data_IF_229335764578
#
_entry.id   IF_229335764578
#
_cell.length_a   1.000
_cell.length_b   1.000
_cell.length_c   1.000
_cell.angle_alpha   90.00
_cell.angle_beta   90.00
_cell.angle_gamma   90.00
#
_symmetry.space_group_name_H-M   'P 1'
#
loop_
_entity.id
_entity.type
_entity.pdbx_description
1 polymer ?
#
# COMPACT_ATOMS: atom_id res chain seq x y z
N UNK A 1 14.62 74.91 31.67
CA UNK A 1 14.92 73.58 30.68
C UNK A 1 14.27 72.66 31.26
N UNK A 2 13.58 71.76 31.34
CA UNK A 2 13.25 70.22 32.11
C UNK A 2 13.09 69.78 31.11
N UNK A 3 14.12 68.40 30.79
CA UNK A 3 14.02 67.30 29.79
C UNK A 3 13.00 66.41 30.33
N UNK A 4 11.72 66.47 29.80
CA UNK A 4 11.04 65.30 29.85
C UNK A 4 11.48 63.94 28.63
N UNK A 5 12.27 62.78 29.44
CA UNK A 5 13.01 61.62 28.87
C UNK A 5 11.04 60.34 28.74
N UNK A 6 10.60 60.69 27.98
CA UNK A 6 9.26 59.49 27.88
C UNK A 6 10.06 58.09 27.82
N UNK A 7 9.89 57.35 28.39
CA UNK A 7 10.53 55.66 28.22
C UNK A 7 9.13 54.87 27.46
N UNK A 8 9.51 54.64 26.38
CA UNK A 8 8.53 53.88 25.60
C UNK A 8 8.66 52.26 25.91
N UNK A 9 7.49 51.32 26.72
CA UNK A 9 7.61 50.23 27.10
C UNK A 9 7.15 49.85 25.90
N UNK A 10 7.45 48.89 24.68
CA UNK A 10 7.52 48.29 24.15
C UNK A 10 7.14 46.65 24.83
N UNK A 11 5.96 46.48 24.89
CA UNK A 11 5.68 45.17 25.39
C UNK A 11 5.82 44.24 24.20
N UNK A 12 6.77 43.01 24.38
CA UNK A 12 7.40 42.30 23.40
C UNK A 12 5.94 41.08 23.56
N UNK A 13 4.78 41.07 23.25
CA UNK A 13 3.66 40.06 23.09
C UNK A 13 4.56 38.69 21.77
N UNK A 14 5.36 37.68 23.11
CA UNK A 14 5.85 36.50 22.59
C UNK A 14 4.51 35.40 22.47
N UNK A 15 3.63 35.51 21.45
CA UNK A 15 3.06 35.18 20.86
C UNK A 15 3.86 33.06 21.04
N UNK A 16 3.63 32.99 22.05
CA UNK A 16 3.54 31.44 22.15
C UNK A 16 2.65 30.62 21.49
N UNK A 17 3.29 30.34 20.05
CA UNK A 17 2.21 29.29 19.15
C UNK A 17 1.98 27.75 20.12
N UNK A 18 1.14 27.73 20.22
CA UNK A 18 1.16 26.32 20.54
C UNK A 18 1.16 25.78 19.34
N UNK A 19 2.89 25.02 19.35
CA UNK A 19 2.93 23.43 18.06
C UNK A 19 2.61 22.34 18.85
N UNK A 20 2.07 22.16 18.21
CA UNK A 20 1.22 21.01 18.19
C UNK A 20 1.89 20.09 18.07
N UNK A 21 2.90 19.41 19.09
CA UNK A 21 3.72 18.46 19.24
C UNK A 21 2.84 17.03 18.65
N UNK A 22 2.69 16.89 17.53
CA UNK A 22 2.51 15.57 16.59
C UNK A 22 4.23 15.00 17.04
N UNK A 23 4.16 13.56 17.53
CA UNK A 23 5.42 12.60 16.98
C UNK A 23 4.94 12.35 15.86
N UNK A 24 6.58 12.66 15.06
CA UNK A 24 6.19 12.52 13.51
C UNK A 24 7.72 11.64 13.57
N UNK A 25 7.59 10.41 12.59
CA UNK A 25 8.82 9.26 12.74
C UNK A 25 8.51 9.46 10.94
N UNK A 26 9.96 9.45 10.42
CA UNK A 26 10.07 9.36 8.63
C UNK A 26 11.19 8.75 8.39
N UNK A 27 11.17 8.26 7.28
CA UNK A 27 12.33 7.23 7.08
C UNK A 27 12.28 6.87 5.19
N UNK A 28 12.39 5.64 4.92
CA UNK A 28 12.67 4.83 3.49
C UNK A 28 13.03 3.76 3.73
N UNK A 29 12.43 3.27 2.90
CA UNK A 29 12.23 1.43 3.63
C UNK A 29 11.48 0.90 1.81
N UNK A 30 11.74 -0.30 1.40
CA UNK A 30 11.11 -0.82 0.49
C UNK A 30 11.22 -0.08 -0.96
N UNK A 31 12.22 0.66 -0.84
CA UNK A 31 12.37 1.31 -2.27
C UNK A 31 11.47 3.03 -2.36
N UNK A 32 10.69 3.11 -1.21
CA UNK A 32 10.00 3.86 -0.79
C UNK A 32 10.01 4.99 0.42
N UNK A 33 9.11 5.83 0.30
CA UNK A 33 8.98 6.69 2.11
C UNK A 33 8.63 5.85 2.89
N UNK A 34 8.06 5.89 4.11
CA UNK A 34 7.30 5.81 5.46
C UNK A 34 7.32 7.08 5.99
N UNK A 35 5.78 7.41 6.59
CA UNK A 35 5.75 8.51 7.35
C UNK A 35 4.86 7.90 8.52
N UNK A 36 4.58 8.27 9.68
CA UNK A 36 4.14 7.73 10.70
C UNK A 36 3.74 9.06 11.52
N UNK A 37 2.75 9.02 12.10
CA UNK A 37 1.83 10.32 13.13
C UNK A 37 1.82 9.11 14.10
N UNK A 38 2.08 10.17 15.49
CA UNK A 38 1.38 9.79 16.42
C UNK A 38 0.92 10.69 17.52
N UNK A 39 -0.51 10.89 17.51
CA UNK A 39 -0.95 11.95 18.12
C UNK A 39 -1.29 11.68 19.93
N UNK A 40 -1.11 10.60 20.48
CA UNK A 40 -1.15 10.04 21.75
C UNK A 40 0.79 11.11 22.55
N UNK A 41 0.46 11.09 23.63
CA UNK A 41 1.47 12.04 24.06
C UNK A 41 2.40 11.86 25.22
N UNK A 42 2.75 10.34 24.85
CA UNK A 42 3.34 9.37 26.27
C UNK A 42 4.67 9.75 25.38
N UNK A 43 5.96 9.65 26.54
CA UNK A 43 7.22 9.77 26.22
C UNK A 43 7.78 8.60 25.29
N UNK A 44 7.90 8.55 24.38
CA UNK A 44 7.74 7.72 22.88
C UNK A 44 9.59 7.23 22.91
N UNK A 45 10.45 7.24 24.02
CA UNK A 45 11.56 7.04 24.23
C UNK A 45 11.98 6.09 23.14
N UNK A 46 13.00 5.77 22.04
CA UNK A 46 13.34 4.86 21.14
C UNK A 46 12.20 4.24 20.37
N UNK A 47 10.69 4.58 20.14
CA UNK A 47 9.76 4.61 18.93
C UNK A 47 10.61 4.56 17.58
N UNK A 48 11.20 5.04 17.42
CA UNK A 48 11.67 5.45 15.86
C UNK A 48 12.73 4.23 15.55
N UNK A 49 13.83 3.76 16.21
CA UNK A 49 14.35 2.91 16.55
C UNK A 49 13.74 1.30 16.57
N UNK A 50 12.90 1.05 16.95
CA UNK A 50 12.04 0.29 17.19
C UNK A 50 11.13 0.11 16.05
N UNK A 51 10.93 1.02 15.04
CA UNK A 51 9.98 1.28 13.86
C UNK A 51 10.93 0.66 12.86
N UNK A 52 12.13 1.45 13.03
CA UNK A 52 13.34 1.48 11.87
C UNK A 52 13.67 -0.62 11.70
N UNK A 53 13.90 -0.64 12.79
CA UNK A 53 14.13 -2.18 12.94
C UNK A 53 13.07 -3.81 11.99
N UNK A 54 12.22 -3.18 12.66
CA UNK A 54 10.69 -4.14 12.33
C UNK A 54 10.57 -3.71 10.73
N UNK A 55 10.70 -2.50 10.35
CA UNK A 55 10.45 -2.22 8.94
C UNK A 55 11.62 -3.09 8.36
N UNK A 56 13.45 -2.86 8.75
CA UNK A 56 14.26 -3.60 8.48
C UNK A 56 13.96 -5.48 8.19
N UNK A 57 13.42 -5.55 9.36
CA UNK A 57 12.75 -7.19 9.87
C UNK A 57 12.36 -7.75 8.30
N UNK A 58 11.08 -6.90 8.44
CA UNK A 58 10.51 -6.97 7.27
C UNK A 58 10.90 -7.38 5.30
N UNK A 59 11.81 -5.98 5.65
CA UNK A 59 12.55 -6.01 4.70
C UNK A 59 13.58 -7.00 4.25
N UNK A 60 14.34 -7.88 4.98
CA UNK A 60 14.73 -9.07 4.89
C UNK A 60 13.91 -10.30 4.94
N UNK A 61 12.57 -9.99 5.03
CA UNK A 61 11.69 -11.18 5.22
C UNK A 61 11.37 -11.41 3.66
N UNK A 62 10.59 -10.48 3.02
CA UNK A 62 10.06 -10.05 1.84
C UNK A 62 10.54 -9.78 0.37
N UNK A 63 11.93 -9.22 0.99
CA UNK A 63 12.34 -8.35 -0.50
C UNK A 63 12.72 -9.03 -1.71
N UNK A 64 12.18 -8.81 -3.01
CA UNK A 64 12.41 -9.60 -3.98
C UNK A 64 14.24 -8.97 -4.88
N UNK A 65 14.49 -7.40 -3.89
CA UNK A 65 15.57 -7.11 -4.26
C UNK A 65 16.78 -7.23 -3.69
N UNK A 66 16.71 -7.76 -2.13
CA UNK A 66 17.97 -8.32 -1.60
C UNK A 66 17.72 -9.79 -1.80
N UNK A 67 19.20 -9.87 -2.14
CA UNK A 67 19.80 -11.61 -2.48
C UNK A 67 19.96 -12.42 -1.29
N UNK A 68 19.77 -11.56 -0.31
CA UNK A 68 19.51 -12.36 1.11
C UNK A 68 18.61 -12.61 1.73
N UNK A 69 17.24 -12.29 1.29
CA UNK A 69 16.21 -12.36 1.90
C UNK A 69 15.51 -13.53 2.35
N UNK A 70 14.87 -13.99 3.25
CA UNK A 70 14.37 -14.60 3.43
C UNK A 70 13.35 -15.15 1.87
N UNK A 71 12.84 -14.37 1.39
CA UNK A 71 12.26 -14.81 0.36
C UNK A 71 12.83 -15.04 -1.12
N UNK A 72 14.12 -14.61 -1.54
CA UNK A 72 15.05 -14.87 -2.21
C UNK A 72 15.28 -15.88 -2.11
N UNK A 73 16.09 -16.48 -0.95
CA UNK A 73 16.52 -18.06 -0.52
C UNK A 73 15.37 -18.99 -0.73
N UNK A 74 14.29 -18.63 -0.34
CA UNK A 74 13.11 -19.65 -0.61
C UNK A 74 12.67 -19.42 -2.13
N UNK A 75 12.73 -19.03 -2.71
CA UNK A 75 12.64 -18.88 -4.41
C UNK A 75 13.69 -19.80 -4.76
N UNK A 76 15.18 -19.38 -4.39
CA UNK A 76 15.78 -20.38 -4.91
C UNK A 76 16.52 -21.66 -4.36
N UNK A 77 15.60 -21.96 -3.85
CA UNK A 77 15.08 -23.36 -2.75
C UNK A 77 16.25 -23.82 -1.58
N UNK A 78 16.87 -22.89 -1.26
CA UNK A 78 18.18 -23.01 0.28
C UNK A 78 17.43 -23.56 0.97
N UNK A 79 18.00 -24.49 1.77
CA UNK A 79 17.18 -25.34 2.94
C UNK A 79 17.97 -23.74 4.07
N UNK A 80 16.48 -23.74 4.54
CA UNK A 80 16.64 -22.83 6.30
C UNK A 80 15.26 -23.14 6.94
N UNK A 81 15.38 -22.47 8.01
CA UNK A 81 14.36 -22.79 8.96
C UNK A 81 13.17 -22.08 8.53
N UNK A 82 12.02 -22.64 8.36
CA UNK A 82 11.11 -22.16 8.87
C UNK A 82 10.25 -20.78 9.79
N UNK A 83 10.03 -19.94 8.92
CA UNK A 83 9.77 -18.38 9.45
C UNK A 83 7.95 -18.68 9.42
N UNK A 84 7.54 -18.03 10.67
CA UNK A 84 6.59 -18.51 11.10
C UNK A 84 5.86 -17.21 10.21
N UNK A 85 5.84 -15.69 10.37
CA UNK A 85 5.94 -14.78 9.93
C UNK A 85 5.37 -14.86 8.13
N UNK A 86 6.28 -15.24 7.54
CA UNK A 86 6.62 -16.05 5.76
C UNK A 86 5.38 -16.63 6.08
N UNK A 87 5.10 -18.02 6.72
CA UNK A 87 3.93 -18.72 6.36
C UNK A 87 2.89 -18.36 6.90
N UNK A 88 2.72 -17.60 7.68
CA UNK A 88 1.73 -16.36 8.13
C UNK A 88 0.91 -15.93 6.90
N UNK A 89 1.87 -14.95 6.12
CA UNK A 89 1.23 -13.93 4.88
C UNK A 89 1.47 -15.34 3.72
N UNK A 90 1.91 -15.73 3.29
CA UNK A 90 1.83 -17.13 2.26
C UNK A 90 0.30 -18.01 2.68
N UNK A 91 0.39 -17.87 3.30
CA UNK A 91 -1.21 -19.02 3.49
C UNK A 91 -1.97 -17.91 3.33
N UNK A 92 -1.77 -16.81 4.21
CA UNK A 92 -3.56 -15.48 3.98
C UNK A 92 -3.20 -15.23 2.19
N UNK A 93 -2.08 -15.53 1.79
CA UNK A 93 -2.17 -14.67 0.13
C UNK A 93 -2.83 -15.82 -0.66
N UNK A 94 -2.81 -16.93 -0.52
CA UNK A 94 -3.29 -18.44 -1.04
C UNK A 94 -5.16 -17.87 -0.70
N UNK A 95 -5.56 -17.54 0.44
CA UNK A 95 -6.74 -17.08 0.53
C UNK A 95 -7.46 -16.00 0.20
N UNK A 96 -6.96 -14.86 0.00
CA UNK A 96 -7.22 -14.17 -0.81
C UNK A 96 -7.15 -14.31 -2.61
N UNK A 97 -5.97 -15.31 -2.88
CA UNK A 97 -5.89 -15.48 -4.45
C UNK A 97 -7.28 -16.30 -4.81
N UNK A 98 -7.71 -17.36 -3.79
CA UNK A 98 -8.86 -18.15 -4.05
C UNK A 98 -10.22 -16.92 -3.64
N UNK A 99 -10.49 -16.13 -2.86
CA UNK A 99 -11.44 -15.44 -2.78
C UNK A 99 -11.83 -14.31 -4.03
N UNK A 100 -10.48 -13.80 -4.59
CA UNK A 100 -10.24 -13.20 -5.84
C UNK A 100 -10.58 -13.66 -6.92
N UNK A 101 -10.67 -14.80 -6.87
CA UNK A 101 -10.34 -15.83 -8.66
C UNK A 101 -9.12 -15.84 -9.23
N UNK A 102 -8.07 -15.39 -8.18
CA UNK A 102 -6.89 -15.48 -8.88
C UNK A 102 -6.16 -13.92 -9.44
N UNK A 103 -7.22 -13.21 -9.67
CA UNK A 103 -7.17 -11.99 -9.94
C UNK A 103 -5.79 -11.02 -9.03
N UNK A 104 -5.45 -12.00 -7.85
CA UNK A 104 -4.01 -11.71 -7.09
C UNK A 104 -3.67 -12.81 -6.94
N UNK A 105 -2.54 -12.92 -7.53
CA UNK A 105 -1.24 -14.29 -6.84
C UNK A 105 -0.18 -14.04 -7.10
N UNK A 106 0.73 -14.67 -5.62
CA UNK A 106 1.87 -14.47 -5.23
C UNK A 106 2.76 -15.67 -5.99
N UNK A 107 2.23 -16.14 -6.67
CA UNK A 107 3.19 -17.36 -7.51
C UNK A 107 3.62 -16.35 -9.00
N UNK A 108 3.42 -15.16 -9.17
CA UNK A 108 3.98 -14.37 -9.81
C UNK A 108 5.22 -14.24 -10.38
N UNK A 109 5.84 -14.32 -9.17
CA UNK A 109 7.37 -13.56 -9.02
C UNK A 109 8.02 -13.73 -10.35
N UNK A 110 8.26 -15.45 -11.28
CA UNK A 110 9.12 -15.61 -12.43
C UNK A 110 8.24 -15.35 -13.58
N UNK A 111 7.15 -14.55 -13.57
CA UNK A 111 6.51 -13.52 -14.39
C UNK A 111 7.33 -12.15 -14.43
N UNK A 112 6.77 -11.88 -13.17
CA UNK A 112 7.69 -10.85 -12.95
C UNK A 112 8.80 -9.98 -13.45
N UNK A 113 9.91 -11.16 -12.78
CA UNK A 113 11.05 -11.43 -13.73
C UNK A 113 11.33 -11.91 -14.85
N UNK A 114 10.59 -12.21 -15.82
CA UNK A 114 10.44 -12.85 -17.08
C UNK A 114 10.13 -11.45 -18.02
N UNK A 115 8.88 -10.44 -17.15
CA UNK A 115 8.48 -9.09 -18.27
C UNK A 115 9.86 -7.96 -17.71
N UNK A 116 10.61 -8.00 -17.04
CA UNK A 116 11.88 -7.14 -16.41
C UNK A 116 11.15 -6.41 -15.65
N UNK A 117 10.33 -6.43 -14.88
CA UNK A 117 9.68 -5.98 -13.93
C UNK A 117 10.60 -6.15 -11.94
N UNK A 118 10.96 -6.79 -12.02
CA UNK A 118 11.93 -7.46 -11.18
C UNK A 118 13.04 -7.35 -10.89
N UNK A 119 13.85 -7.47 -9.91
CA UNK A 119 15.29 -7.24 -10.20
C UNK A 119 16.14 -7.23 -11.68
N UNK A 120 15.94 -7.96 -11.70
CA UNK A 120 16.52 -8.05 -13.61
C UNK A 120 16.00 -7.14 -14.39
N UNK A 121 16.79 -5.87 -14.96
CA UNK A 121 15.83 -5.70 -16.24
C UNK A 121 16.02 -6.03 -17.51
N UNK A 122 14.95 -6.15 -17.99
CA UNK A 122 14.98 -6.36 -19.29
C UNK A 122 14.31 -5.90 -20.60
N UNK A 123 15.32 -5.73 -21.77
CA UNK A 123 15.02 -4.57 -22.54
C UNK A 123 14.23 -5.29 -24.10
N UNK A 124 13.97 -6.43 -23.98
CA UNK A 124 12.67 -7.27 -25.22
C UNK A 124 11.61 -7.96 -24.77
N UNK A 125 10.48 -7.99 -25.14
CA UNK A 125 9.52 -8.87 -25.00
C UNK A 125 9.72 -10.53 -24.71
N UNK A 126 9.22 -11.21 -23.69
CA UNK A 126 8.99 -12.27 -23.92
C UNK A 126 8.19 -13.20 -24.81
N UNK A 127 8.77 -14.40 -24.98
CA UNK A 127 8.00 -15.12 -25.91
C UNK A 127 7.32 -15.75 -25.56
N UNK A 128 5.92 -16.28 -26.50
CA UNK A 128 4.87 -16.10 -25.74
C UNK A 128 5.04 -18.11 -24.71
N UNK A 129 5.64 -18.66 -25.31
CA UNK A 129 5.62 -20.06 -25.21
C UNK A 129 6.90 -20.15 -23.50
N UNK A 130 7.61 -18.66 -23.30
CA UNK A 130 8.10 -18.63 -22.18
C UNK A 130 7.26 -18.38 -20.97
N UNK A 131 6.05 -17.42 -21.39
CA UNK A 131 5.39 -17.13 -20.58
C UNK A 131 4.07 -18.02 -19.87
N UNK A 132 3.82 -18.98 -20.78
CA UNK A 132 2.77 -20.37 -21.03
C UNK A 132 3.57 -21.42 -20.10
N UNK A 133 4.69 -21.29 -19.63
CA UNK A 133 5.34 -22.18 -18.89
C UNK A 133 5.47 -22.21 -17.48
N UNK A 134 4.83 -20.50 -17.29
CA UNK A 134 5.62 -20.37 -15.96
C UNK A 134 4.20 -19.92 -15.42
N UNK A 135 2.86 -19.68 -16.28
CA UNK A 135 1.54 -19.28 -15.55
C UNK A 135 1.24 -19.84 -14.61
N UNK A 136 0.93 -19.01 -13.24
CA UNK A 136 0.38 -19.73 -12.27
C UNK A 136 -0.55 -21.27 -12.86
N UNK A 137 -1.34 -22.45 -12.21
CA UNK A 137 -2.32 -23.29 -12.27
C UNK A 137 -3.31 -22.86 -11.47
N UNK A 138 -3.41 -21.85 -10.61
CA UNK A 138 -3.92 -21.87 -9.25
C UNK A 138 -3.56 -21.18 -8.47
N UNK A 139 -4.17 -21.04 -7.09
CA UNK A 139 -3.72 -20.42 -5.82
C UNK A 139 -2.49 -21.25 -5.13
N UNK A 140 -2.11 -22.07 -5.35
CA UNK A 140 -1.18 -23.22 -4.57
C UNK A 140 -0.02 -23.86 -5.89
N UNK A 141 1.15 -23.47 -5.21
CA UNK A 141 2.21 -24.12 -5.84
C UNK A 141 2.38 -25.11 -6.53
N UNK A 142 1.57 -25.96 -5.84
CA UNK A 142 2.05 -27.93 -5.74
C UNK A 142 2.84 -28.30 -6.77
N UNK A 143 3.06 -27.67 -8.09
CA UNK A 143 3.20 -28.84 -9.20
C UNK A 143 4.02 -28.11 -10.25
N UNK A 144 4.82 -26.93 -10.11
CA UNK A 144 5.73 -26.43 -11.19
C UNK A 144 6.35 -25.69 -9.87
N UNK A 145 7.83 -26.49 -10.50
CA UNK A 145 9.20 -25.93 -9.79
C UNK A 145 9.61 -24.80 -10.11
N UNK A 146 9.43 -24.09 -11.60
CA UNK A 146 9.96 -22.92 -11.87
C UNK A 146 8.69 -21.42 -11.39
N UNK A 147 7.97 -21.66 -10.43
CA UNK A 147 7.09 -21.12 -9.68
C UNK A 147 8.08 -19.95 -8.40
N UNK A 148 7.96 -18.81 -8.56
CA UNK A 148 8.42 -17.82 -7.65
C UNK A 148 7.46 -17.27 -6.95
N UNK A 149 7.63 -16.73 -5.67
CA UNK A 149 6.91 -16.10 -5.11
C UNK A 149 7.14 -14.68 -4.96
N UNK A 150 6.21 -13.92 -5.52
CA UNK A 150 6.01 -12.40 -5.12
C UNK A 150 5.43 -11.80 -4.13
N UNK A 151 5.83 -11.38 -3.16
CA UNK A 151 4.81 -10.44 -2.07
C UNK A 151 4.52 -9.44 -2.61
N UNK A 152 4.79 -8.70 -3.30
CA UNK A 152 5.20 -7.26 -3.82
C UNK A 152 3.62 -6.40 -4.23
N UNK A 153 2.43 -7.01 -4.18
CA UNK A 153 1.01 -6.66 -4.26
C UNK A 153 0.51 -6.53 -2.50
N UNK A 154 0.91 -7.13 -1.34
CA UNK A 154 0.17 -7.00 -0.12
C UNK A 154 1.64 -7.34 0.78
N UNK A 155 3.07 -6.66 0.61
CA UNK A 155 3.97 -6.91 1.78
C UNK A 155 3.98 -5.83 2.15
N UNK A 156 3.41 -4.36 1.64
CA UNK A 156 3.71 -2.98 1.94
C UNK A 156 2.53 -2.62 3.10
N UNK A 157 1.44 -3.48 2.58
CA UNK A 157 0.34 -3.21 3.80
C UNK A 157 0.30 -4.18 4.86
N UNK A 158 0.96 -5.34 4.49
CA UNK A 158 1.47 -6.16 5.75
C UNK A 158 2.71 -5.18 6.49
N UNK A 159 3.33 -4.93 6.02
CA UNK A 159 4.67 -3.96 7.50
C UNK A 159 3.58 -2.96 7.77
N UNK A 160 2.56 -2.22 7.16
CA UNK A 160 1.87 -0.93 7.38
C UNK A 160 0.78 -1.88 8.69
N UNK A 161 0.46 -3.21 9.01
CA UNK A 161 -0.18 -3.86 10.08
C UNK A 161 0.81 -4.16 10.92
N UNK A 162 1.97 -4.79 10.74
CA UNK A 162 3.13 -5.02 11.81
C UNK A 162 3.33 -3.72 12.75
N UNK A 163 3.69 -2.92 12.22
CA UNK A 163 3.92 -1.25 12.73
C UNK A 163 2.21 -1.06 13.42
N UNK A 164 1.71 -1.20 13.09
CA UNK A 164 0.30 -0.67 13.58
C UNK A 164 0.07 -1.93 14.96
N UNK A 165 0.53 -2.57 15.07
CA UNK A 165 0.75 -4.23 15.48
C UNK A 165 1.57 -3.50 17.11
N UNK A 166 3.28 -3.10 16.14
CA UNK A 166 3.78 -2.26 17.39
C UNK A 166 4.03 -1.50 18.26
N UNK A 167 3.00 -0.51 17.47
CA UNK A 167 2.23 0.45 18.26
C UNK A 167 1.29 0.45 19.37
N UNK A 168 0.45 -0.26 18.68
CA UNK A 168 -0.69 -1.18 19.88
C UNK A 168 -0.05 -1.99 21.02
N UNK A 169 0.53 -2.27 20.92
CA UNK A 169 1.67 -3.28 22.06
C UNK A 169 1.81 -1.61 23.05
N UNK A 170 2.81 -1.16 22.51
CA UNK A 170 2.39 0.03 23.53
C UNK A 170 1.91 1.04 24.18
N UNK A 171 0.57 0.56 23.90
CA UNK A 171 -0.82 0.58 24.33
C UNK A 171 -0.93 2.64 23.28
N UNK A 172 -1.05 2.71 22.49
CA UNK A 172 -0.72 3.96 21.60
C UNK A 172 -2.08 3.44 20.39
N UNK A 173 -2.79 4.42 20.75
CA UNK A 173 -4.46 4.50 20.25
C UNK A 173 -4.77 5.54 18.88
N UNK A 174 -3.68 6.79 18.86
CA UNK A 174 -3.85 7.97 18.23
C UNK A 174 -2.77 7.55 16.94
N UNK A 175 -2.78 7.08 15.81
CA UNK A 175 -2.15 7.16 15.01
C UNK A 175 -2.62 7.13 13.62
N UNK A 176 -1.79 7.91 12.78
CA UNK A 176 -1.62 7.50 11.22
C UNK A 176 -0.60 7.11 10.97
N UNK A 177 -0.60 5.73 10.10
CA UNK A 177 0.62 5.15 9.53
C UNK A 177 0.73 5.06 8.00
N UNK A 178 1.67 5.37 7.29
CA UNK A 178 1.48 5.63 5.42
C UNK A 178 2.89 4.84 5.44
N UNK A 179 2.84 4.06 4.41
CA UNK A 179 4.27 3.54 3.48
C UNK A 179 4.25 2.90 2.37
N UNK A 180 4.48 4.32 1.48
CA UNK A 180 4.46 4.27 0.28
C UNK A 180 2.96 4.40 -0.27
N UNK A 181 2.13 5.15 0.48
CA UNK A 181 0.10 4.90 -0.55
C UNK A 181 -0.28 3.61 0.51
N UNK A 182 0.30 2.77 0.95
CA UNK A 182 -0.84 2.02 2.15
C UNK A 182 -0.71 2.67 3.15
N UNK A 183 -1.99 2.63 3.51
CA UNK A 183 -2.30 3.60 5.08
C UNK A 183 -3.25 2.94 6.04
N UNK A 184 -2.44 3.10 7.12
CA UNK A 184 -3.77 2.47 8.03
C UNK A 184 -3.65 3.72 9.38
N UNK A 185 -5.14 3.97 9.43
CA UNK A 185 -5.33 5.07 10.52
C UNK A 185 -6.11 4.10 11.84
N UNK A 186 -5.59 4.55 13.28
CA UNK A 186 -6.93 4.08 14.62
C UNK A 186 -6.98 5.46 15.89
N UNK A 187 -7.85 5.32 16.04
CA UNK A 187 -8.50 6.89 16.96
C UNK A 187 -8.05 8.05 16.39
N UNK A 188 -8.17 9.04 16.65
CA UNK A 188 -7.95 10.41 15.94
C UNK A 188 -7.16 11.51 16.64
N UNK A 189 -6.88 12.37 15.70
CA UNK A 189 -5.63 13.36 15.37
C UNK A 189 -6.50 14.05 16.43
N UNK A 190 -5.90 14.10 17.97
CA UNK A 190 -6.30 14.66 18.91
C UNK A 190 -7.81 15.01 18.96
N UNK A 191 -9.06 15.72 18.78
CA UNK A 191 -10.21 15.88 18.90
C UNK A 191 -11.00 15.57 17.19
N UNK A 192 -10.23 15.24 16.56
CA UNK A 192 -10.55 15.31 14.79
C UNK A 192 -10.55 13.83 14.25
N UNK A 193 -10.89 13.18 13.86
CA UNK A 193 -10.71 11.93 12.79
C UNK A 193 -9.49 11.89 12.18
N UNK A 194 -8.82 11.13 11.80
CA UNK A 194 -7.76 11.04 10.90
C UNK A 194 -8.12 11.29 9.51
N UNK A 195 -8.07 11.95 8.29
CA UNK A 195 -8.14 12.19 7.20
C UNK A 195 -7.49 11.66 6.29
N UNK A 196 -7.73 10.70 5.59
CA UNK A 196 -7.00 10.84 4.44
C UNK A 196 -7.43 10.73 2.88
N UNK A 197 -6.82 10.89 2.48
CA UNK A 197 -7.21 11.95 0.93
C UNK A 197 -6.78 11.09 -0.26
N UNK A 198 -7.26 10.58 -1.29
CA UNK A 198 -6.95 9.96 -2.47
C UNK A 198 -6.26 11.39 -3.64
N UNK A 199 -5.29 10.78 -4.00
CA UNK A 199 -4.35 11.87 -5.00
C UNK A 199 -5.08 11.86 -6.56
N UNK A 200 -4.90 12.91 -7.08
CA UNK A 200 -5.17 12.82 -7.98
C UNK A 200 -4.71 12.53 -8.65
N UNK A 201 -4.53 12.02 -9.99
CA UNK A 201 -3.77 11.57 -11.37
C UNK A 201 -3.06 12.59 -12.04
N UNK A 202 -4.16 13.62 -12.08
CA UNK A 202 -3.85 14.58 -12.75
C UNK A 202 -2.48 15.70 -11.96
N UNK A 203 -1.63 15.27 -12.20
CA UNK A 203 -0.77 16.31 -11.31
C UNK A 203 -0.56 18.30 -11.38
N UNK A 204 -1.54 18.30 -12.13
CA UNK A 204 -1.74 19.87 -11.95
C UNK A 204 -2.52 20.31 -11.51
N UNK A 205 -3.27 18.62 -10.94
CA UNK A 205 -4.85 19.27 -9.79
C UNK A 205 -4.16 19.36 -8.75
N UNK A 206 -3.56 20.58 -7.80
CA UNK A 206 -3.42 20.26 -6.14
C UNK A 206 -4.48 19.61 -5.16
N UNK A 207 -5.65 19.56 -5.72
CA UNK A 207 -6.90 19.06 -4.77
C UNK A 207 -6.98 17.62 -4.95
N UNK A 208 -7.09 17.06 -3.92
CA UNK A 208 -7.74 15.44 -4.14
C UNK A 208 -8.52 14.87 -5.03
N UNK A 209 -9.20 13.74 -5.16
CA UNK A 209 -10.48 13.27 -6.10
C UNK A 209 -11.18 13.01 -4.46
N UNK A 210 -10.83 12.41 -3.43
CA UNK A 210 -12.00 12.42 -2.50
C UNK A 210 -10.89 12.09 -1.27
N UNK A 211 -11.73 12.68 0.29
CA UNK A 211 -10.88 12.30 1.73
C UNK A 211 -11.97 11.23 2.22
N UNK A 212 -11.47 10.63 2.94
CA UNK A 212 -12.08 9.26 3.88
C UNK A 212 -11.50 9.52 5.58
N UNK A 213 -12.87 9.51 6.20
CA UNK A 213 -12.44 9.19 7.36
C UNK A 213 -13.11 8.35 7.78
N UNK A 214 -12.67 7.32 8.98
CA UNK A 214 -13.25 6.46 9.92
C UNK A 214 -14.13 6.65 10.35
N UNK A 215 -15.40 6.13 10.77
CA UNK A 215 -16.49 6.23 11.50
C UNK A 215 -16.12 5.59 13.17
N UNK A 216 -16.83 6.28 14.33
CA UNK A 216 -16.43 6.59 15.61
C UNK A 216 -16.51 4.71 16.24
N UNK A 217 -17.44 3.98 15.50
CA UNK A 217 -17.82 2.71 15.81
C UNK A 217 -16.32 2.16 15.27
N UNK A 218 -15.69 2.52 14.44
CA UNK A 218 -14.78 1.55 14.06
C UNK A 218 -13.28 1.63 14.28
N UNK A 219 -12.83 0.89 14.79
CA UNK A 219 -11.74 1.20 15.85
C UNK A 219 -10.08 1.26 14.72
N UNK A 220 -10.05 0.54 13.26
CA UNK A 220 -9.40 1.30 12.44
C UNK A 220 -9.99 1.51 10.64
N UNK A 221 -9.15 2.48 10.22
CA UNK A 221 -9.52 2.38 8.53
C UNK A 221 -8.27 1.91 7.84
N UNK A 222 -7.98 0.74 7.27
CA UNK A 222 -7.11 0.88 6.22
C UNK A 222 -7.58 1.18 4.83
N UNK A 223 -6.33 1.80 3.67
CA UNK A 223 -6.65 2.31 2.58
C UNK A 223 -5.36 1.87 1.50
N UNK A 224 -5.76 1.47 0.94
CA UNK A 224 -4.53 1.15 -0.21
C UNK A 224 -4.77 1.79 -1.50
N UNK A 225 -3.69 1.72 -2.33
CA UNK A 225 -3.98 2.40 -3.72
C UNK A 225 -3.19 1.17 -5.03
N UNK A 226 -3.62 0.76 -5.63
CA UNK A 226 -2.92 0.13 -7.07
C UNK A 226 -2.71 1.15 -8.35
N UNK A 227 -1.87 1.26 -8.29
CA UNK A 227 -1.56 2.68 -9.68
C UNK A 227 -0.76 1.61 -10.61
N UNK A 228 -1.62 2.25 -11.71
CA UNK A 228 -1.02 1.81 -13.21
C UNK A 228 0.28 3.04 -14.17
N UNK A 229 -0.01 3.85 -13.63
CA UNK A 229 0.51 5.13 -14.47
C UNK A 229 2.06 5.51 -14.18
N UNK A 230 2.47 5.42 -12.57
CA UNK A 230 3.79 4.99 -11.96
C UNK A 230 4.75 4.43 -12.77
N UNK A 231 4.74 3.04 -12.84
CA UNK A 231 5.55 1.85 -13.16
C UNK A 231 5.58 1.61 -14.38
N UNK A 232 6.02 1.15 -15.65
CA UNK A 232 5.62 0.62 -16.65
C UNK A 232 7.26 1.20 -17.63
N UNK A 233 6.89 0.44 -18.51
CA UNK A 233 7.71 0.71 -19.65
C UNK A 233 7.30 0.82 -21.33
N UNK A 234 7.83 1.38 -21.85
CA UNK A 234 7.26 1.45 -23.33
C UNK A 234 8.36 0.62 -24.23
N UNK A 235 7.87 0.16 -25.37
CA UNK A 235 8.58 -0.73 -26.40
C UNK A 235 7.42 -0.39 -27.67
N UNK A 236 7.99 0.00 -28.70
CA UNK A 236 7.41 -0.08 -30.06
C UNK A 236 6.21 0.73 -30.40
N UNK A 237 6.01 2.04 -29.09
CA UNK A 237 4.79 2.92 -28.76
C UNK A 237 3.88 2.57 -28.12
N UNK A 238 3.74 0.84 -27.71
CA UNK A 238 3.65 -0.11 -26.97
C UNK A 238 3.93 0.32 -25.26
N UNK A 239 2.59 0.94 -24.09
CA UNK A 239 2.65 0.70 -22.95
C UNK A 239 2.44 -0.58 -22.41
N UNK A 240 3.15 -1.03 -21.38
CA UNK A 240 3.30 -2.40 -20.87
C UNK A 240 3.42 -1.56 -19.25
N UNK A 241 2.42 -2.36 -18.55
CA UNK A 241 1.87 -1.76 -16.96
C UNK A 241 3.00 -2.94 -16.20
N UNK A 242 3.53 -2.75 -15.07
CA UNK A 242 4.66 -3.83 -13.86
C UNK A 242 3.41 -4.60 -13.22
N UNK A 243 2.10 -4.57 -13.49
CA UNK A 243 1.33 -5.68 -12.83
C UNK A 243 0.36 -6.58 -13.76
N UNK A 244 1.18 -7.39 -13.72
CA UNK A 244 0.75 -8.90 -14.46
C UNK A 244 -0.50 -9.44 -13.95
N UNK A 245 -1.01 -9.43 -15.29
CA UNK A 245 -2.54 -10.81 -14.82
C UNK A 245 -2.08 -12.15 -14.87
N UNK A 246 -2.49 -12.94 -13.20
CA UNK A 246 -1.72 -13.89 -13.00
C UNK A 246 -2.38 -14.79 -13.84
N UNK A 247 -3.55 -14.64 -14.65
CA UNK A 247 -3.82 -15.99 -15.69
C UNK A 247 -3.77 -15.73 -17.02
N UNK A 248 -3.38 -14.75 -17.63
CA UNK A 248 -2.84 -14.46 -18.80
C UNK A 248 -1.34 -15.14 -18.86
N UNK A 249 -0.63 -14.33 -17.73
CA UNK A 249 0.72 -14.23 -17.48
C UNK A 249 1.22 -12.81 -18.69
N UNK A 250 0.40 -11.88 -19.04
CA UNK A 250 0.66 -10.65 -19.43
C UNK A 250 0.42 -9.19 -18.47
N UNK A 251 0.64 -8.60 -18.95
CA UNK A 251 0.73 -7.17 -18.22
C UNK A 251 -0.69 -7.00 -18.32
N UNK A 252 -1.50 -5.79 -17.70
CA UNK A 252 -2.76 -5.51 -17.59
C UNK A 252 -2.81 -4.37 -18.44
N UNK A 253 -3.57 -4.26 -19.33
CA UNK A 253 -4.05 -2.91 -20.60
C UNK A 253 -5.80 -2.45 -20.52
N UNK A 254 -5.97 -2.68 -19.44
CA UNK A 254 -7.46 -1.79 -19.45
C UNK A 254 -6.84 -0.07 -19.19
N UNK A 255 -8.39 0.39 -19.43
CA UNK A 255 -8.24 1.93 -18.77
C UNK A 255 -8.24 2.46 -17.86
N UNK A 256 -7.96 1.48 -16.36
CA UNK A 256 -7.92 2.24 -15.02
C UNK A 256 -6.79 3.12 -15.05
N UNK A 257 -7.01 3.58 -14.23
CA UNK A 257 -5.37 4.60 -13.96
C UNK A 257 -5.12 3.95 -12.38
N UNK A 258 -6.37 4.13 -11.80
CA UNK A 258 -5.89 3.55 -10.11
C UNK A 258 -7.10 3.16 -9.72
N UNK A 259 -6.70 1.93 -8.60
CA UNK A 259 -7.84 1.49 -8.17
C UNK A 259 -7.70 2.05 -6.84
N UNK A 260 -8.44 2.00 -5.94
CA UNK A 260 -7.87 2.28 -3.98
C UNK A 260 -9.38 1.29 -3.34
N UNK A 261 -8.25 1.16 -2.72
CA UNK A 261 -9.83 0.05 -1.66
C UNK A 261 -9.66 0.51 0.23
N UNK A 262 -11.03 0.80 0.44
CA UNK A 262 -10.54 0.96 1.68
C UNK A 262 -11.51 0.08 2.62
N UNK A 263 -10.84 -0.44 3.73
CA UNK A 263 -11.56 -1.20 4.42
C UNK A 263 -11.48 -0.77 6.13
N UNK A 264 -12.77 -0.36 6.86
CA UNK A 264 -12.66 0.07 8.37
C UNK A 264 -12.87 -0.90 8.97
N UNK A 265 -12.94 -0.91 10.20
CA UNK A 265 -13.38 -2.49 10.43
C UNK A 265 -12.31 -2.60 12.26
N UNK A 266 -12.85 -3.52 12.49
CA UNK A 266 -11.94 -4.03 13.85
C UNK A 266 -10.84 -4.41 13.59
N UNK A 267 -10.43 -5.32 13.12
CA UNK A 267 -9.20 -5.26 12.42
C UNK A 267 -7.83 -4.55 12.12
N UNK A 268 -6.43 -4.88 11.69
CA UNK A 268 -6.08 -4.30 10.61
C UNK A 268 -6.15 -4.82 9.20
N UNK A 269 -6.01 -4.17 8.21
CA UNK A 269 -6.65 -4.75 6.99
C UNK A 269 -5.61 -4.01 6.12
N UNK A 270 -4.63 -3.73 6.30
CA UNK A 270 -3.67 -3.02 5.17
C UNK A 270 -3.66 -3.83 4.26
N UNK A 271 -2.69 -4.71 4.78
CA UNK A 271 -2.68 -6.03 3.97
C UNK A 271 -3.61 -6.72 2.69
N UNK A 272 -4.58 -6.92 3.80
CA UNK A 272 -5.77 -7.06 2.34
C UNK A 272 -6.15 -6.27 1.48
N UNK A 273 -5.99 -4.67 1.81
CA UNK A 273 -6.63 -3.46 1.33
C UNK A 273 -5.73 -3.11 -0.07
N UNK A 274 -3.90 -3.47 0.25
CA UNK A 274 -3.15 -3.92 -0.95
C UNK A 274 -3.28 -5.22 -1.83
N UNK A 275 -3.04 -6.04 -1.62
CA UNK A 275 -3.80 -7.34 -2.21
C UNK A 275 -5.21 -6.80 -3.20
N UNK A 276 -6.19 -6.06 -2.51
CA UNK A 276 -7.36 -6.42 -3.24
C UNK A 276 -7.51 -5.21 -4.14
N UNK A 277 -6.67 -4.05 -3.52
CA UNK A 277 -6.76 -2.87 -4.55
C UNK A 277 -5.81 -3.25 -5.86
N UNK A 278 -4.98 -4.50 -5.58
CA UNK A 278 -4.19 -5.10 -7.20
C UNK A 278 -4.85 -5.74 -7.49
N UNK A 279 -6.02 -6.62 -6.82
CA UNK A 279 -7.06 -7.73 -7.45
C UNK A 279 -7.95 -6.54 -8.57
N UNK A 280 -8.39 -5.66 -7.56
CA UNK A 280 -9.67 -4.89 -8.47
C UNK A 280 -9.24 -4.41 -9.90
N UNK A 281 -7.51 -4.21 -9.81
CA UNK A 281 -7.04 -3.48 -10.70
C UNK A 281 -7.15 -4.02 -12.11
N UNK A 282 -6.34 -5.66 -11.77
CA UNK A 282 -6.15 -6.82 -12.64
C UNK A 282 -7.71 -7.14 -13.32
N UNK A 283 -8.85 -7.16 -12.95
CA UNK A 283 -10.34 -7.54 -13.06
C UNK A 283 -10.56 -6.37 -13.69
N UNK A 284 -10.38 -5.08 -14.12
CA UNK A 284 -10.34 -3.65 -14.65
C UNK A 284 -12.24 -3.48 -14.02
N UNK A 285 -12.22 -2.46 -14.25
CA UNK A 285 -13.13 -1.25 -13.92
C UNK A 285 -14.55 -2.15 -14.06
N UNK A 286 -15.18 -2.73 -15.24
CA UNK A 286 -16.20 -3.93 -14.98
C UNK A 286 -16.77 -4.81 -14.18
N UNK A 287 -15.55 -5.66 -14.18
CA UNK A 287 -15.41 -7.03 -13.50
C UNK A 287 -15.13 -6.32 -11.84
N UNK A 288 -14.11 -5.45 -12.27
CA UNK A 288 -13.47 -5.12 -10.18
C UNK A 288 -14.62 -4.63 -9.62
N UNK A 289 -15.39 -3.73 -10.35
CA UNK A 289 -16.85 -2.84 -10.26
C UNK A 289 -17.85 -3.95 -9.46
N UNK A 290 -18.10 -5.03 -9.89
CA UNK A 290 -19.08 -5.37 -10.29
C UNK A 290 -18.49 -6.55 -8.83
N UNK A 291 -17.61 -7.15 -8.46
CA UNK A 291 -16.71 -7.77 -7.56
C UNK A 291 -16.96 -7.25 -6.43
N UNK A 292 -16.56 -5.84 -6.54
CA UNK A 292 -16.29 -4.97 -5.34
C UNK A 292 -17.57 -4.55 -4.60
N UNK A 293 -19.20 -4.80 -5.68
CA UNK A 293 -20.42 -4.30 -4.87
C UNK A 293 -20.75 -5.67 -4.42
N UNK A 294 -20.82 -6.42 -5.30
CA UNK A 294 -20.86 -7.95 -4.61
C UNK A 294 -20.52 -8.49 -3.09
N UNK A 295 -19.20 -8.17 -2.77
CA UNK A 295 -18.75 -8.24 -1.88
C UNK A 295 -18.65 -6.78 -0.61
N UNK A 296 -19.49 -6.00 -0.77
CA UNK A 296 -19.13 -4.45 -0.30
C UNK A 296 -17.95 -4.07 0.40
N UNK A 297 -17.00 -4.38 -0.83
CA UNK A 297 -16.03 -3.65 -0.47
C UNK A 297 -15.94 -1.84 -1.11
N UNK A 298 -15.21 -0.99 0.01
CA UNK A 298 -14.76 0.04 -0.55
C UNK A 298 -13.83 0.39 -1.33
N UNK A 299 -14.47 0.35 -2.27
CA UNK A 299 -13.16 0.63 -3.55
C UNK A 299 -13.72 2.23 -4.53
N UNK A 300 -12.83 2.87 -4.76
CA UNK A 300 -12.85 3.55 -6.15
C UNK A 300 -11.97 3.40 -7.26
N UNK A 301 -12.23 3.73 -8.06
CA UNK A 301 -11.92 3.56 -9.67
C UNK A 301 -11.89 4.71 -10.16
N UNK A 302 -10.35 4.90 -10.90
CA UNK A 302 -10.50 6.41 -11.43
C UNK A 302 -9.93 5.64 -12.73
N UNK A 303 -10.34 6.54 -14.02
CA UNK A 303 -9.82 5.72 -15.20
C UNK A 303 -10.34 6.54 -16.36
N UNK A 304 -9.89 6.23 -17.53
CA UNK A 304 -9.77 7.18 -18.77
C UNK A 304 -10.95 7.07 -19.42
N UNK A 305 -11.95 8.22 -19.89
CA UNK A 305 -13.02 7.69 -20.78
C UNK A 305 -12.88 9.57 -21.41
N UNK A 306 -12.53 8.97 -23.11
CA UNK A 306 -12.48 10.11 -23.86
C UNK A 306 -11.39 10.95 -23.90
N UNK A 307 -10.46 10.67 -23.07
CA UNK A 307 -9.22 11.52 -22.91
C UNK A 307 -8.90 12.43 -21.29
N UNK A 308 -10.02 12.38 -20.71
CA UNK A 308 -10.39 12.63 -19.08
C UNK A 308 -10.43 11.90 -18.21
N UNK A 309 -10.60 12.26 -17.00
CA UNK A 309 -10.17 11.19 -15.72
C UNK A 309 -11.48 11.21 -15.50
N UNK A 310 -12.22 10.03 -15.40
CA UNK A 310 -13.60 9.65 -14.56
C UNK A 310 -13.41 9.03 -13.67
N UNK A 311 -14.49 8.93 -12.68
CA UNK A 311 -14.14 8.45 -11.01
C UNK A 311 -15.77 7.53 -10.99
N UNK A 312 -15.59 6.00 -10.52
CA UNK A 312 -16.75 5.13 -10.08
C UNK A 312 -16.57 4.73 -8.50
N UNK A 313 -17.43 5.09 -7.78
CA UNK A 313 -17.14 4.60 -5.99
C UNK A 313 -18.09 3.48 -6.12
N UNK A 314 -17.62 2.14 -5.19
CA UNK A 314 -18.62 1.55 -4.79
C UNK A 314 -19.78 2.16 -3.40
N UNK A 315 -21.06 2.14 -3.69
CA UNK A 315 -21.73 2.18 -2.05
C UNK A 315 -21.40 2.05 -0.83
N UNK A 316 -20.14 1.19 -0.85
CA UNK A 316 -19.21 0.96 0.28
C UNK A 316 -18.86 1.97 0.53
N UNK A 317 -17.97 2.43 -0.35
CA UNK A 317 -16.79 3.87 -0.59
C UNK A 317 -17.78 5.13 -0.15
N UNK A 318 -19.19 5.44 -0.69
CA UNK A 318 -19.60 6.31 -0.76
C UNK A 318 -20.20 7.13 1.12
N UNK A 319 -20.20 5.64 1.38
CA UNK A 319 -20.35 5.64 2.86
C UNK A 319 -19.43 6.43 4.26
N UNK A 320 -18.06 6.14 3.35
CA UNK A 320 -16.75 6.64 4.31
C UNK A 320 -16.48 7.84 3.63
N UNK A 321 -16.88 8.62 2.97
CA UNK A 321 -16.42 9.71 2.34
C UNK A 321 -16.57 11.37 3.30
N UNK A 322 -15.78 12.00 3.87
CA UNK A 322 -15.57 13.15 4.82
C UNK A 322 -16.26 14.69 4.11
#
# INVERSE_FOLDING_TARGET
MTLVVRYLLTSLLLLTGCVSNENQYQGYIFGTYYNIKISDSPNLNNIQSSIDLKLREIDMLFSNYKSESYLMRFNRKEKQATNVDFTNLLNHSIEICEFVNQNFNIFTGSLVNLWGFGPVKRMSLPEEEAIENIIPKGCESSDNDHLEIDFSAIAKGYAVDEIARLLDDQNLNNYFIDIGGEILVKGNKKKSPWIICIENPDTQISKPIECLSKKDNEKYMAVATSVDYRNFFTLDNKRYSHTIDPKTGFPISNNLTSVSVALPGQFRHAGDADALATALNVMGLKEGFEFAVNNSIAALFIFRSEGEFSIRMTPSFEDIIH
#
